data_IF_589602367070
#
_entry.id   IF_589602367070
#
_cell.length_a   1.000
_cell.length_b   1.000
_cell.length_c   1.000
_cell.angle_alpha   90.00
_cell.angle_beta   90.00
_cell.angle_gamma   90.00
#
_symmetry.space_group_name_H-M   'P 1'
#
loop_
_entity.id
_entity.type
_entity.pdbx_description
1 polymer ?
#
# COMPACT_ATOMS: atom_id res chain seq x y z
N UNK A 1 14.22 -21.10 7.44
CA UNK A 1 14.96 -20.56 7.76
C UNK A 1 15.63 -19.82 6.32
N UNK A 2 15.41 -18.12 5.50
CA UNK A 2 15.36 -17.71 5.05
C UNK A 2 17.30 -17.70 4.14
N UNK A 3 17.73 -17.93 3.01
CA UNK A 3 19.31 -18.26 3.08
C UNK A 3 19.79 -17.20 3.28
N UNK A 4 21.23 -17.37 3.05
CA UNK A 4 22.01 -15.72 2.91
C UNK A 4 21.38 -14.98 1.62
N UNK A 5 21.37 -15.17 0.10
CA UNK A 5 21.15 -15.13 -0.76
C UNK A 5 19.76 -14.13 -0.48
N UNK A 6 18.85 -14.69 0.43
CA UNK A 6 17.29 -14.24 0.29
C UNK A 6 17.52 -13.12 0.72
N UNK A 7 18.65 -13.14 2.55
CA UNK A 7 18.30 -12.19 3.12
C UNK A 7 19.30 -11.38 2.41
N UNK A 8 19.95 -10.98 1.27
CA UNK A 8 20.54 -10.13 1.23
C UNK A 8 20.04 -9.76 0.19
N UNK A 9 18.55 -9.70 -0.82
CA UNK A 9 17.91 -10.13 -1.76
C UNK A 9 16.97 -9.11 -0.55
N UNK A 10 16.21 -9.19 -0.04
CA UNK A 10 15.42 -8.65 1.08
C UNK A 10 16.50 -6.99 1.70
N UNK A 11 17.22 -6.97 2.22
CA UNK A 11 18.39 -6.19 2.36
C UNK A 11 18.41 -4.96 0.75
N UNK A 12 18.36 -5.40 -0.12
CA UNK A 12 18.29 -4.71 -0.91
C UNK A 12 17.51 -3.83 -1.28
N UNK A 13 15.68 -4.28 -1.53
CA UNK A 13 14.49 -4.19 -1.14
C UNK A 13 14.11 -3.14 -0.46
N UNK A 14 14.70 -3.47 1.27
CA UNK A 14 14.60 -2.80 1.99
C UNK A 14 15.39 -0.90 1.72
N UNK A 15 16.42 -1.09 1.57
CA UNK A 15 17.53 0.01 1.21
C UNK A 15 16.56 1.21 0.18
N UNK A 16 16.00 0.05 -0.88
CA UNK A 16 15.31 0.75 -2.33
C UNK A 16 14.08 1.58 -2.09
N UNK A 17 13.21 1.32 -1.10
CA UNK A 17 12.15 2.16 -0.51
C UNK A 17 12.56 3.34 0.04
N UNK A 18 13.35 3.33 0.25
CA UNK A 18 13.60 5.28 1.19
C UNK A 18 14.43 5.67 -0.59
N UNK A 19 14.70 5.68 -1.55
CA UNK A 19 14.87 5.72 -2.41
C UNK A 19 13.67 6.11 -3.26
N UNK A 20 13.05 5.00 -3.64
CA UNK A 20 11.99 5.41 -4.74
C UNK A 20 10.84 6.44 -3.77
N UNK A 21 10.63 6.34 -2.53
CA UNK A 21 9.66 7.05 -2.43
C UNK A 21 10.44 9.04 -2.24
N UNK A 22 11.55 8.95 -2.07
CA UNK A 22 11.87 10.07 -1.97
C UNK A 22 12.65 10.80 -3.59
N UNK A 23 12.77 9.71 -4.24
CA UNK A 23 13.23 10.39 -5.83
C UNK A 23 12.19 9.88 -6.49
N UNK A 24 11.20 9.41 -6.53
CA UNK A 24 10.42 8.71 -7.72
C UNK A 24 11.46 7.67 -8.63
N UNK A 25 10.23 6.97 -9.25
CA UNK A 25 11.52 5.96 -10.16
C UNK A 25 12.20 6.46 -10.89
N UNK A 26 12.00 7.09 -11.69
CA UNK A 26 12.60 7.82 -13.40
C UNK A 26 13.98 8.24 -12.50
N UNK A 27 14.35 8.52 -11.87
CA UNK A 27 15.31 9.26 -10.95
C UNK A 27 16.34 8.30 -10.30
N UNK A 28 15.77 7.37 -9.91
CA UNK A 28 16.58 5.96 -9.02
C UNK A 28 17.33 5.01 -10.64
N UNK A 29 18.52 4.95 -9.68
CA UNK A 29 19.26 4.56 -10.90
C UNK A 29 20.15 3.32 -9.84
N UNK A 30 20.39 2.21 -11.06
CA UNK A 30 21.24 0.74 -9.73
C UNK A 30 22.37 1.54 -9.32
N UNK A 31 22.90 2.69 -9.95
CA UNK A 31 24.44 3.29 -9.48
C UNK A 31 24.00 3.75 -7.50
N UNK A 32 22.75 4.30 -7.25
CA UNK A 32 22.16 4.98 -6.65
C UNK A 32 21.47 4.06 -5.35
N UNK A 33 21.21 2.88 -5.76
CA UNK A 33 21.10 1.48 -5.14
C UNK A 33 22.65 0.83 -4.69
N UNK A 34 23.35 1.29 -5.46
CA UNK A 34 24.70 0.12 -4.94
C UNK A 34 25.45 1.13 -3.84
N UNK A 35 24.83 2.73 -4.16
CA UNK A 35 25.33 4.01 -2.80
C UNK A 35 24.86 2.96 -1.63
N UNK A 36 23.69 3.40 -1.71
CA UNK A 36 22.86 2.97 -0.34
C UNK A 36 22.92 1.81 0.47
N UNK A 37 23.06 0.39 -0.45
CA UNK A 37 23.17 -0.66 0.00
C UNK A 37 24.79 -1.02 0.66
N UNK A 38 25.70 -0.49 -0.24
CA UNK A 38 27.29 -0.81 -0.13
C UNK A 38 27.83 -2.01 -1.26
N UNK A 39 26.96 -2.57 -2.06
CA UNK A 39 26.99 -3.71 -2.69
C UNK A 39 28.31 -2.92 -3.76
N UNK A 40 28.92 -4.28 -4.30
CA UNK A 40 29.66 -4.02 -5.93
C UNK A 40 27.99 -4.01 -6.81
N UNK A 41 28.52 -3.11 -8.28
CA UNK A 41 27.78 -3.38 -9.03
C UNK A 41 27.63 -4.93 -9.58
N UNK A 42 28.58 -5.50 -9.39
CA UNK A 42 27.98 -6.90 -9.81
C UNK A 42 27.72 -7.65 -9.32
N UNK A 43 27.77 -7.46 -7.46
CA UNK A 43 26.92 -8.10 -6.55
C UNK A 43 25.30 -7.46 -6.35
N UNK A 44 25.13 -6.34 -6.90
CA UNK A 44 23.57 -5.73 -7.38
C UNK A 44 22.81 -6.40 -8.22
N UNK A 45 23.13 -6.61 -9.59
CA UNK A 45 23.10 -7.15 -10.71
C UNK A 45 22.77 -8.86 -10.80
N UNK A 46 23.46 -9.18 -10.10
CA UNK A 46 23.26 -10.79 -9.60
C UNK A 46 21.69 -10.96 -8.78
N UNK A 47 21.34 -10.13 -8.44
CA UNK A 47 20.18 -10.01 -7.61
C UNK A 47 19.14 -9.44 -8.31
N UNK A 48 18.79 -8.04 -9.03
CA UNK A 48 17.97 -7.39 -9.43
C UNK A 48 18.80 -7.14 -11.43
N UNK A 49 18.24 -7.24 -12.44
CA UNK A 49 18.59 -7.02 -13.82
C UNK A 49 18.50 -5.45 -13.92
N UNK A 50 17.89 -4.27 -12.99
CA UNK A 50 17.75 -3.21 -13.46
C UNK A 50 16.67 -3.11 -12.09
N UNK A 51 16.52 -1.48 -12.28
CA UNK A 51 15.64 -0.58 -11.86
C UNK A 51 13.90 -1.14 -11.44
N UNK A 52 13.44 -1.35 -12.63
CA UNK A 52 12.01 -2.09 -12.86
C UNK A 52 11.89 -3.04 -12.28
N UNK A 53 12.91 -4.12 -12.19
CA UNK A 53 12.94 -5.66 -11.21
C UNK A 53 12.70 -5.35 -9.61
N UNK A 54 14.04 -4.62 -9.28
CA UNK A 54 14.18 -4.04 -7.83
C UNK A 54 12.93 -3.83 -7.56
N UNK A 55 11.88 -2.68 -8.12
CA UNK A 55 10.99 -2.24 -8.10
C UNK A 55 9.75 -2.72 -8.00
N UNK A 56 9.52 -3.53 -8.84
CA UNK A 56 8.06 -5.10 -8.86
C UNK A 56 8.69 -5.52 -7.90
N UNK A 57 9.47 -6.17 -7.10
CA UNK A 57 9.91 -6.74 -6.20
C UNK A 57 9.11 -5.91 -4.77
N UNK A 58 9.95 -4.73 -4.74
CA UNK A 58 9.22 -3.88 -3.56
C UNK A 58 7.69 -3.89 -3.21
N UNK A 59 7.34 -3.81 -5.06
CA UNK A 59 5.90 -3.64 -4.63
C UNK A 59 5.11 -4.34 -4.41
N UNK A 60 5.45 -5.86 -5.08
CA UNK A 60 5.39 -7.19 -4.10
C UNK A 60 5.53 -7.79 -2.83
N UNK A 61 6.69 -7.19 -2.05
CA UNK A 61 6.56 -6.99 -0.88
C UNK A 61 5.73 -6.33 0.20
N UNK A 62 5.48 -5.08 -0.70
CA UNK A 62 4.85 -4.16 -0.12
C UNK A 62 3.18 -4.67 0.10
N UNK A 63 2.90 -5.44 -0.74
CA UNK A 63 1.31 -6.06 -0.59
C UNK A 63 1.17 -7.35 -0.35
N UNK A 64 2.11 -8.04 0.17
CA UNK A 64 2.84 -9.20 0.93
C UNK A 64 2.56 -8.41 2.60
N UNK A 65 3.48 -7.92 2.83
CA UNK A 65 4.09 -7.57 4.02
C UNK A 65 2.73 -6.03 4.77
N UNK A 66 1.68 -6.11 3.70
CA UNK A 66 0.51 -4.87 4.56
C UNK A 66 0.02 -5.26 5.53
N UNK A 67 -0.09 -4.03 6.40
CA UNK A 67 -0.70 -3.71 7.77
C UNK A 67 -2.26 -3.62 7.59
N UNK A 68 -3.01 -3.90 6.09
CA UNK A 68 -4.07 -3.98 5.84
C UNK A 68 -4.55 -5.44 4.97
N UNK A 69 -3.77 -6.53 5.70
CA UNK A 69 -3.91 -7.52 5.54
C UNK A 69 -4.92 -7.85 6.46
N UNK A 70 -5.95 -8.62 6.29
CA UNK A 70 -6.94 -8.86 7.85
C UNK A 70 -7.48 -9.98 7.63
N UNK A 71 -6.88 -11.00 6.86
CA UNK A 71 -7.08 -12.63 6.89
C UNK A 71 -6.84 -12.96 8.36
N UNK A 72 -5.63 -12.73 8.93
CA UNK A 72 -5.12 -13.22 10.14
C UNK A 72 -6.15 -13.04 11.31
N UNK A 73 -6.57 -11.88 10.98
CA UNK A 73 -7.50 -11.14 12.16
C UNK A 73 -9.01 -11.75 11.89
N UNK A 74 -9.30 -11.87 10.79
CA UNK A 74 -10.71 -12.65 10.24
C UNK A 74 -10.48 -14.12 11.01
N UNK A 75 -9.57 -14.88 11.10
CA UNK A 75 -9.27 -16.23 11.40
C UNK A 75 -9.27 -15.93 13.02
N UNK A 76 -8.50 -15.22 13.26
CA UNK A 76 -8.48 -15.40 14.81
C UNK A 76 -9.82 -14.53 16.10
N UNK A 77 -11.18 -14.48 14.58
CA UNK A 77 -12.40 -14.03 15.03
C UNK A 77 -12.40 -12.44 15.68
N UNK A 78 -11.17 -11.30 15.81
CA UNK A 78 -11.97 -10.25 15.90
C UNK A 78 -12.92 -9.50 15.14
N UNK A 79 -13.41 -8.72 15.87
CA UNK A 79 -14.76 -7.94 15.56
C UNK A 79 -14.12 -6.99 14.23
N UNK A 80 -14.92 -6.62 13.18
CA UNK A 80 -15.02 -6.12 11.86
C UNK A 80 -14.39 -4.96 12.33
N UNK A 81 -15.19 -3.80 12.90
CA UNK A 81 -15.27 -2.60 13.47
C UNK A 81 -13.86 -2.39 13.78
N UNK A 82 -13.30 -3.28 14.70
CA UNK A 82 -11.98 -2.78 15.34
C UNK A 82 -10.78 -3.26 14.70
N UNK A 83 -11.24 -4.25 13.38
CA UNK A 83 -9.82 -3.86 11.92
C UNK A 83 -10.66 -3.04 11.39
N UNK A 84 -11.27 -2.54 11.06
CA UNK A 84 -11.78 -1.69 10.19
C UNK A 84 -11.47 -0.08 10.80
N UNK A 85 -11.69 0.04 12.06
CA UNK A 85 -11.31 1.54 12.25
C UNK A 85 -9.22 1.16 12.70
N UNK A 86 -8.85 0.62 12.71
CA UNK A 86 -7.73 0.42 12.72
C UNK A 86 -6.99 0.37 11.50
N UNK A 87 -7.14 -0.40 10.29
CA UNK A 87 -7.36 0.19 9.07
C UNK A 87 -7.03 1.25 8.93
N UNK A 88 -8.31 1.79 8.76
CA UNK A 88 -8.76 3.49 8.53
C UNK A 88 -7.74 4.42 9.30
N UNK A 89 -7.58 4.44 10.49
CA UNK A 89 -6.32 5.14 11.31
C UNK A 89 -4.96 4.92 10.32
N UNK A 90 -4.98 3.96 10.31
CA UNK A 90 -3.50 3.57 9.64
C UNK A 90 -3.56 4.26 8.49
N UNK A 91 -4.63 4.33 7.52
CA UNK A 91 -4.81 5.04 6.20
C UNK A 91 -4.53 6.64 6.38
N UNK A 92 -5.34 6.94 7.74
CA UNK A 92 -5.08 8.45 8.10
C UNK A 92 -4.02 8.80 8.20
N UNK A 93 -2.96 7.75 8.58
CA UNK A 93 -1.33 8.46 9.22
C UNK A 93 -0.96 8.09 8.23
N UNK A 94 -0.61 7.35 6.86
CA UNK A 94 -0.15 7.81 5.59
C UNK A 94 -0.46 8.63 4.60
N UNK A 95 -1.61 8.88 4.93
CA UNK A 95 -2.29 10.05 4.24
C UNK A 95 -1.60 11.27 4.84
N UNK A 96 -1.31 11.27 5.94
CA UNK A 96 -0.72 12.41 6.58
C UNK A 96 0.86 12.80 5.93
N UNK A 97 1.50 11.80 5.85
CA UNK A 97 2.47 11.61 5.11
C UNK A 97 3.08 10.96 3.57
N UNK A 98 2.43 12.05 2.70
CA UNK A 98 2.56 11.36 1.46
C UNK A 98 3.55 11.34 0.87
N UNK A 99 4.73 12.07 1.65
CA UNK A 99 6.23 12.16 1.06
C UNK A 99 6.94 10.66 1.45
N UNK A 100 6.26 10.12 2.36
CA UNK A 100 7.14 8.54 2.63
C UNK A 100 6.83 7.62 1.93
N UNK A 101 5.63 7.72 0.78
CA UNK A 101 5.04 6.69 -0.06
C UNK A 101 5.77 6.45 -1.43
N UNK A 102 5.13 5.41 -2.28
CA UNK A 102 5.50 5.25 -3.07
C UNK A 102 4.90 5.83 -4.87
N UNK A 103 4.10 7.07 -4.01
CA UNK A 103 2.55 7.12 -5.15
C UNK A 103 3.37 8.05 -6.36
N UNK A 104 4.57 8.85 -6.20
CA UNK A 104 5.12 9.12 -6.92
C UNK A 104 5.49 8.59 -8.23
N UNK A 105 6.82 7.46 -7.61
CA UNK A 105 7.50 6.15 -7.82
C UNK A 105 6.30 5.07 -8.92
N UNK A 106 5.06 4.91 -8.07
CA UNK A 106 4.28 4.09 -8.68
C UNK A 106 3.59 5.08 -10.04
N UNK A 107 3.45 5.66 -10.02
CA UNK A 107 2.93 6.82 -11.41
C UNK A 107 3.95 6.90 -12.23
N UNK A 108 5.37 7.13 -11.71
CA UNK A 108 6.27 7.36 -12.81
C UNK A 108 6.36 5.85 -13.61
N UNK A 109 6.17 4.57 -12.68
CA UNK A 109 6.56 3.70 -13.47
C UNK A 109 5.65 2.89 -14.67
N UNK A 110 3.90 3.42 -14.19
CA UNK A 110 3.20 2.72 -14.71
C UNK A 110 3.17 4.02 -16.45
N UNK A 111 3.79 4.71 -16.65
CA UNK A 111 3.93 5.52 -17.64
C UNK A 111 4.86 4.86 -18.63
N UNK A 112 5.75 3.94 -17.92
CA UNK A 112 7.09 3.74 -18.65
C UNK A 112 7.38 1.98 -18.76
N UNK A 113 5.49 1.51 -18.71
CA UNK A 113 5.92 -0.40 -18.79
C UNK A 113 4.68 -0.68 -19.00
N UNK A 114 4.15 -1.07 -19.74
CA UNK A 114 3.10 -2.12 -19.64
C UNK A 114 3.25 -3.13 -18.61
N UNK A 115 2.95 -3.37 -17.56
CA UNK A 115 2.84 -4.21 -16.46
C UNK A 115 1.90 -5.07 -15.81
N UNK A 116 1.79 -5.86 -15.73
CA UNK A 116 0.13 -6.87 -14.86
C UNK A 116 0.49 -6.22 -13.40
N UNK A 117 1.61 -5.98 -12.65
CA UNK A 117 2.06 -5.73 -11.43
C UNK A 117 1.05 -4.88 -11.09
N UNK A 118 0.57 -3.52 -11.45
CA UNK A 118 -0.26 -2.66 -10.80
C UNK A 118 -1.38 -3.07 -10.63
N UNK A 119 -2.05 -3.62 -11.56
CA UNK A 119 -3.19 -4.47 -11.91
C UNK A 119 -3.59 -5.80 -10.77
N UNK A 120 -2.13 -6.45 -10.58
CA UNK A 120 -2.48 -7.55 -9.77
C UNK A 120 -2.41 -6.70 -8.23
N UNK A 121 -1.83 -5.76 -8.11
CA UNK A 121 -2.05 -5.41 -6.65
C UNK A 121 -2.85 -4.59 -6.28
N UNK A 122 -3.64 -4.10 -7.38
CA UNK A 122 -5.07 -3.50 -7.31
C UNK A 122 -6.23 -4.90 -6.82
N UNK A 123 -6.04 -5.49 -7.55
CA UNK A 123 -6.83 -6.65 -7.45
C UNK A 123 -6.79 -7.69 -5.88
N UNK A 124 -5.68 -7.54 -5.24
CA UNK A 124 -5.04 -8.15 -4.21
C UNK A 124 -6.02 -7.02 -3.27
N UNK A 125 -5.73 -5.77 -3.27
CA UNK A 125 -5.65 -4.91 -2.68
C UNK A 125 -7.55 -4.58 -2.48
N UNK A 126 -8.10 -4.59 -3.34
CA UNK A 126 -9.92 -5.16 -3.40
C UNK A 126 -10.18 -6.54 -3.30
N UNK A 127 -9.58 -7.27 -3.06
CA UNK A 127 -9.67 -8.68 -2.70
C UNK A 127 -9.98 -8.87 -1.12
N UNK A 128 -8.86 -8.23 -0.35
CA UNK A 128 -8.64 -7.77 1.30
C UNK A 128 -9.87 -7.32 1.78
N UNK A 129 -9.78 -5.85 0.65
CA UNK A 129 -10.94 -4.66 1.97
C UNK A 129 -12.20 -5.56 1.36
N UNK A 130 -13.03 -5.94 0.34
CA UNK A 130 -13.76 -7.07 -0.29
C UNK A 130 -14.63 -7.95 1.12
N UNK A 131 -12.99 -8.61 1.51
CA UNK A 131 -13.40 -9.85 2.78
C UNK A 131 -13.40 -9.34 4.10
N UNK A 132 -12.92 -8.13 4.03
CA UNK A 132 -13.10 -7.58 5.46
C UNK A 132 -14.59 -7.27 5.49
N UNK A 133 -15.37 -6.59 4.40
CA UNK A 133 -16.67 -5.38 4.79
C UNK A 133 -17.37 -6.97 4.28
N UNK A 134 -17.43 -7.87 3.62
CA UNK A 134 -18.28 -9.41 3.87
C UNK A 134 -18.45 -9.83 5.07
N UNK A 135 -16.84 -9.76 5.70
CA UNK A 135 -17.42 -10.57 6.98
C UNK A 135 -17.55 -10.08 8.11
N UNK A 136 -17.80 -8.38 7.87
CA UNK A 136 -18.47 -7.65 8.85
C UNK A 136 -20.23 -7.46 9.09
N UNK A 137 -20.59 -7.48 7.50
CA UNK A 137 -22.08 -7.79 6.97
C UNK A 137 -22.15 -9.21 7.98
N UNK A 138 -21.54 -10.16 7.17
CA UNK A 138 -22.10 -11.77 7.99
C UNK A 138 -22.01 -11.74 9.71
N UNK A 139 -21.18 -10.81 10.05
CA UNK A 139 -21.39 -10.83 11.38
C UNK A 139 -22.37 -10.26 11.67
N UNK A 140 -23.32 -8.35 11.13
CA UNK A 140 -24.11 -7.88 11.35
C UNK A 140 -23.57 -6.62 11.88
N UNK A 141 -22.16 -6.67 11.73
CA UNK A 141 -21.14 -5.69 12.55
C UNK A 141 -21.20 -4.66 11.59
N UNK A 142 -21.53 -4.75 10.33
CA UNK A 142 -21.46 -3.95 8.97
C UNK A 142 -22.99 -3.56 8.51
N UNK A 143 -23.70 -2.40 8.04
CA UNK A 143 -24.85 -2.68 7.34
C UNK A 143 -24.82 -3.55 6.01
N UNK A 144 -25.79 -4.06 5.69
CA UNK A 144 -26.10 -4.32 4.05
C UNK A 144 -25.89 -3.27 3.07
N UNK A 145 -24.70 -3.50 2.50
CA UNK A 145 -24.07 -2.59 1.31
C UNK A 145 -23.31 -3.27 0.14
N UNK A 146 -23.37 -2.78 -0.98
CA UNK A 146 -22.56 -3.29 -1.86
C UNK A 146 -21.28 -3.14 -1.86
N UNK A 147 -20.61 -4.12 -1.62
CA UNK A 147 -19.08 -4.31 -1.09
C UNK A 147 -18.71 -3.81 -1.94
N UNK A 148 -18.47 -4.06 -3.92
CA UNK A 148 -17.89 -3.38 -4.44
C UNK A 148 -17.40 -2.20 -4.75
N UNK A 149 -19.17 -1.22 -4.12
CA UNK A 149 -19.34 0.18 -4.51
C UNK A 149 -18.05 0.74 -3.34
N UNK A 150 -18.38 0.02 -1.75
CA UNK A 150 -17.76 0.76 -0.63
C UNK A 150 -16.10 0.41 -0.90
N UNK A 151 -16.14 -0.52 -1.64
CA UNK A 151 -14.29 -0.98 -1.32
C UNK A 151 -13.79 0.13 -2.34
N UNK A 152 -14.31 0.57 -3.89
CA UNK A 152 -13.95 1.58 -4.69
C UNK A 152 -13.95 2.61 -4.26
N UNK A 153 -14.29 3.05 -3.45
CA UNK A 153 -14.45 4.52 -2.68
C UNK A 153 -13.45 4.79 -1.77
N UNK A 154 -13.13 3.21 -0.96
CA UNK A 154 -11.77 3.67 -0.01
C UNK A 154 -10.68 3.69 -0.69
N UNK A 155 -10.71 2.71 -2.00
CA UNK A 155 -9.18 2.75 -2.58
C UNK A 155 -9.38 3.79 -2.95
N UNK A 156 -10.12 4.67 -3.96
CA UNK A 156 -9.59 5.28 -4.87
C UNK A 156 -9.85 6.58 -4.25
N UNK A 157 -10.51 6.59 -2.42
CA UNK A 157 -10.30 7.88 -2.08
C UNK A 157 -9.23 7.92 -1.24
N UNK A 158 -8.40 6.96 -0.99
CA UNK A 158 -7.07 6.60 -0.61
C UNK A 158 -5.89 6.92 -1.56
N UNK A 159 -5.95 6.59 -2.63
CA UNK A 159 -4.43 6.56 -3.69
C UNK A 159 -4.78 7.97 -4.02
N UNK A 160 -6.07 8.48 -4.48
CA UNK A 160 -6.25 9.97 -4.66
C UNK A 160 -6.16 10.87 -3.43
N UNK A 161 -6.27 10.73 -2.21
CA UNK A 161 -5.40 11.54 -1.41
C UNK A 161 -3.58 11.87 -1.37
N UNK A 162 -3.20 10.56 -1.48
CA UNK A 162 -2.04 10.59 -1.40
C UNK A 162 -1.52 11.26 -2.08
N UNK A 163 -1.90 11.03 -3.64
CA UNK A 163 -1.20 11.33 -5.25
C UNK A 163 -1.43 12.83 -4.94
N UNK A 164 -2.65 13.39 -4.88
CA UNK A 164 -3.30 14.54 -4.59
C UNK A 164 -2.49 16.03 -3.90
N UNK A 165 -1.89 15.07 -2.48
CA UNK A 165 -1.27 15.58 -1.53
C UNK A 165 -0.31 16.02 -1.73
N UNK A 166 0.80 15.36 -2.61
CA UNK A 166 2.04 15.50 -3.67
C UNK A 166 1.73 17.07 -4.01
N UNK A 167 0.84 17.77 -4.73
CA UNK A 167 0.46 18.64 -5.69
C UNK A 167 0.15 19.94 -4.50
N UNK A 168 -0.69 19.62 -3.84
CA UNK A 168 -1.30 20.31 -2.48
C UNK A 168 -1.50 19.99 -1.32
N UNK A 169 -1.10 20.39 -0.27
CA UNK A 169 -1.19 20.08 1.06
C UNK A 169 -2.54 19.67 1.72
N UNK A 170 -2.87 18.77 1.50
CA UNK A 170 -4.00 18.17 2.50
C UNK A 170 -4.20 18.97 4.04
N UNK A 171 -5.74 19.26 4.35
CA UNK A 171 -6.31 19.46 6.02
C UNK A 171 -6.11 17.75 6.37
N UNK A 172 -5.51 17.65 7.50
CA UNK A 172 -6.33 16.80 8.54
C UNK A 172 -7.35 16.04 8.58
N UNK A 173 -8.38 17.81 8.55
CA UNK A 173 -9.63 17.79 8.87
C UNK A 173 -10.34 16.75 7.12
N UNK A 174 -9.63 17.55 6.27
CA UNK A 174 -10.22 16.83 5.37
C UNK A 174 -10.14 15.08 4.92
N UNK A 175 -8.63 14.56 5.39
CA UNK A 175 -8.54 13.14 5.04
C UNK A 175 -9.62 12.33 6.49
N UNK A 176 -9.45 12.90 7.60
CA UNK A 176 -10.61 12.46 8.46
C UNK A 176 -12.22 12.55 7.99
N UNK A 177 -12.94 13.45 7.88
CA UNK A 177 -13.85 13.38 6.89
C UNK A 177 -14.34 12.63 5.96
N UNK A 178 -13.48 11.85 5.16
CA UNK A 178 -13.42 10.64 4.27
C UNK A 178 -13.48 9.41 4.85
N UNK A 179 -12.28 8.96 5.97
CA UNK A 179 -12.57 7.90 6.56
C UNK A 179 -14.01 7.88 7.66
N UNK A 180 -13.78 8.98 8.10
CA UNK A 180 -15.71 9.15 8.46
C UNK A 180 -16.67 8.64 7.95
N UNK A 181 -16.93 9.15 6.74
CA UNK A 181 -17.57 9.24 6.10
C UNK A 181 -17.91 7.42 5.62
N UNK A 182 -16.73 7.23 5.34
CA UNK A 182 -16.95 5.25 5.44
C UNK A 182 -17.17 4.59 6.35
N UNK A 183 -16.67 5.13 7.83
CA UNK A 183 -17.21 4.58 8.82
C UNK A 183 -18.78 4.66 8.44
N UNK A 184 -19.22 6.41 8.98
CA UNK A 184 -20.66 6.28 8.70
C UNK A 184 -21.80 5.29 8.07
N UNK A 185 -21.01 4.92 6.92
CA UNK A 185 -21.65 4.11 6.03
C UNK A 185 -21.82 2.99 5.93
N UNK A 186 -20.37 2.40 6.59
CA UNK A 186 -20.52 1.08 7.20
C UNK A 186 -21.42 0.59 8.35
N UNK A 187 -21.10 1.66 9.50
CA UNK A 187 -21.43 1.11 10.49
C UNK A 187 -22.63 1.83 11.20
N UNK A 188 -22.61 3.04 10.45
CA UNK A 188 -24.00 3.98 10.52
C UNK A 188 -23.39 5.24 11.95
N UNK A 189 -24.11 6.03 11.94
CA UNK A 189 -24.04 7.16 12.93
C UNK A 189 -23.84 6.80 14.35
N UNK A 190 -22.28 6.94 14.78
CA UNK A 190 -21.50 6.93 16.37
C UNK A 190 -23.09 7.34 17.35
N UNK A 191 -23.67 6.41 17.59
CA UNK A 191 -24.32 7.10 19.05
C UNK A 191 -23.53 6.98 19.91
#
# INVERSE_FOLDING_TARGET
MPGKREKTRESIIDASYVLFAKKGFKQVTMKDVCEVTGMSRGGLYSHFSGTDKLFEALLERIAENSAMDFHAEIEEDFSAKEILFRALDLMEEEMKHPEDSLSVAIYEYAETVDSDVMERLNRNAERKWKELVLYGIERGEFRDVDADEIVNVILYSYQGVRMWSRITPMKSKTICSITNHIKKHLIGAFL
#
